data_IF_336645952092
#
_entry.id   IF_336645952092
#
_cell.length_a   1.000
_cell.length_b   1.000
_cell.length_c   1.000
_cell.angle_alpha   90.00
_cell.angle_beta   90.00
_cell.angle_gamma   90.00
#
_symmetry.space_group_name_H-M   'P 1'
#
loop_
_entity.id
_entity.type
_entity.pdbx_description
1 polymer ?
#
# COMPACT_ATOMS: atom_id res chain seq x y z
N UNK A 1 -59.69 -6.37 0.12
CA UNK A 1 -60.29 -8.03 0.52
C UNK A 1 -59.10 -8.79 -0.49
N UNK A 2 -58.00 -9.21 -0.10
CA UNK A 2 -58.08 -10.91 1.04
C UNK A 2 -58.05 -12.27 -0.21
N UNK A 3 -57.36 -13.08 0.06
CA UNK A 3 -56.24 -13.41 0.70
C UNK A 3 -55.42 -14.73 -0.53
N UNK A 4 -54.35 -14.75 -0.99
CA UNK A 4 -53.12 -15.22 -0.14
C UNK A 4 -52.86 -17.04 0.03
N UNK A 5 -51.74 -17.15 -0.38
CA UNK A 5 -51.30 -18.86 -0.23
C UNK A 5 -51.03 -19.36 -1.57
N UNK A 6 -50.35 -20.16 -1.79
CA UNK A 6 -48.75 -20.70 -1.54
C UNK A 6 -48.73 -21.99 -1.44
N UNK A 7 -47.35 -22.52 -2.12
CA UNK A 7 -46.31 -23.57 -1.95
C UNK A 7 -45.73 -24.50 -3.09
N UNK A 8 -44.47 -24.48 -3.94
CA UNK A 8 -43.34 -25.48 -2.98
C UNK A 8 -43.38 -26.40 -3.56
N UNK A 9 -42.50 -27.14 -4.54
CA UNK A 9 -41.01 -28.08 -4.17
C UNK A 9 -39.78 -27.51 -5.31
N UNK A 10 -38.87 -28.59 -5.52
CA UNK A 10 -37.48 -28.44 -5.86
C UNK A 10 -37.40 -29.64 -6.90
N UNK A 11 -36.15 -29.63 -7.43
CA UNK A 11 -34.82 -30.68 -7.75
C UNK A 11 -34.24 -31.44 -9.00
N UNK A 12 -32.87 -31.08 -8.98
CA UNK A 12 -31.51 -31.59 -10.10
C UNK A 12 -31.87 -31.07 -11.54
N UNK A 13 -30.69 -31.07 -12.20
CA UNK A 13 -29.43 -32.27 -12.17
C UNK A 13 -28.04 -31.45 -12.60
N UNK A 14 -27.07 -32.06 -12.68
CA UNK A 14 -25.50 -31.29 -13.50
C UNK A 14 -25.03 -31.89 -14.66
N UNK A 15 -24.21 -31.17 -15.22
CA UNK A 15 -22.83 -32.11 -16.12
C UNK A 15 -22.25 -30.35 -17.21
N UNK A 16 -20.92 -30.84 -17.16
CA UNK A 16 -19.69 -30.02 -17.27
C UNK A 16 -18.94 -31.36 -18.42
N UNK A 17 -18.46 -30.34 -19.98
CA UNK A 17 -17.23 -31.05 -20.41
C UNK A 17 -17.05 -29.95 -21.22
N UNK A 18 -15.49 -29.66 -21.77
CA UNK A 18 -15.03 -29.26 -22.73
C UNK A 18 -13.26 -29.66 -23.23
N UNK A 19 -13.88 -29.77 -24.68
CA UNK A 19 -12.89 -29.75 -25.27
C UNK A 19 -12.06 -29.44 -26.43
N UNK A 20 -10.55 -29.19 -26.23
CA UNK A 20 -10.16 -27.79 -27.03
C UNK A 20 -9.29 -28.48 -28.74
N UNK A 21 -9.23 -27.60 -29.26
CA UNK A 21 -9.20 -27.80 -30.91
C UNK A 21 -7.40 -27.90 -31.59
N UNK A 22 -7.19 -28.10 -32.82
CA UNK A 22 -6.28 -27.85 -33.77
C UNK A 22 -6.81 -27.33 -35.13
N UNK A 23 -5.95 -26.58 -35.86
CA UNK A 23 -4.81 -26.55 -36.19
C UNK A 23 -3.66 -25.90 -36.66
N UNK A 24 -2.60 -25.06 -36.68
CA UNK A 24 -1.64 -24.36 -37.69
C UNK A 24 -1.54 -23.12 -38.02
N UNK A 25 -0.33 -23.06 -38.03
CA UNK A 25 0.15 -21.24 -37.88
C UNK A 25 1.23 -20.80 -39.10
N UNK A 26 1.66 -19.93 -38.89
CA UNK A 26 2.42 -19.15 -39.83
C UNK A 26 3.34 -18.02 -39.15
N UNK A 27 4.75 -18.15 -38.64
CA UNK A 27 5.31 -17.66 -37.39
C UNK A 27 5.88 -16.08 -38.58
N UNK A 28 5.45 -14.85 -37.55
CA UNK A 28 6.20 -13.56 -37.65
C UNK A 28 6.41 -13.37 -35.83
N UNK A 29 7.51 -13.75 -35.53
CA UNK A 29 8.01 -14.08 -33.91
C UNK A 29 6.46 -13.70 -33.10
N UNK A 30 6.26 -14.89 -32.74
CA UNK A 30 5.01 -14.45 -32.74
C UNK A 30 4.57 -14.48 -31.21
N UNK A 31 4.87 -14.74 -30.38
CA UNK A 31 5.80 -14.52 -28.58
C UNK A 31 5.26 -12.92 -28.64
N UNK A 32 5.41 -12.00 -28.83
CA UNK A 32 5.69 -10.65 -28.25
C UNK A 32 4.75 -9.85 -29.14
N UNK A 33 4.15 -10.18 -30.54
CA UNK A 33 3.08 -9.72 -31.01
C UNK A 33 1.64 -10.47 -30.61
N UNK A 34 1.99 -11.77 -30.23
CA UNK A 34 0.72 -12.00 -29.14
C UNK A 34 0.32 -12.00 -28.12
N UNK A 35 1.74 -11.36 -26.96
CA UNK A 35 0.86 -10.90 -26.08
C UNK A 35 0.42 -9.47 -26.33
N UNK A 36 0.67 -8.97 -27.08
CA UNK A 36 0.32 -7.43 -27.74
C UNK A 36 -0.85 -7.60 -27.93
N UNK A 37 -1.66 -8.46 -28.87
CA UNK A 37 -2.90 -8.74 -28.76
C UNK A 37 -3.70 -9.39 -28.18
N UNK A 38 -3.25 -10.07 -26.93
CA UNK A 38 -3.90 -10.62 -25.81
C UNK A 38 -4.57 -9.84 -24.95
N UNK A 39 -3.57 -8.53 -24.76
CA UNK A 39 -3.66 -7.15 -23.87
C UNK A 39 -4.86 -6.17 -24.84
N UNK A 40 -4.95 -6.08 -25.92
CA UNK A 40 -5.80 -5.30 -26.91
C UNK A 40 -7.42 -5.93 -26.87
N UNK A 41 -8.66 -5.13 -26.67
CA UNK A 41 -9.94 -5.29 -27.22
C UNK A 41 -9.75 -5.78 -28.64
N UNK A 42 -10.52 -7.11 -28.83
CA UNK A 42 -11.03 -7.44 -30.22
C UNK A 42 -11.48 -6.21 -31.06
N UNK A 43 -11.51 -6.29 -32.13
CA UNK A 43 -11.99 -4.79 -33.00
C UNK A 43 -13.51 -4.23 -32.71
N UNK A 44 -14.46 -5.56 -32.32
CA UNK A 44 -16.04 -5.31 -32.29
C UNK A 44 -16.12 -5.12 -31.02
N UNK A 45 -15.13 -4.74 -29.45
CA UNK A 45 -15.63 -4.10 -27.90
C UNK A 45 -15.64 -5.58 -27.15
N UNK A 46 -16.04 -6.60 -27.52
CA UNK A 46 -16.71 -7.98 -26.76
C UNK A 46 -15.00 -8.48 -26.20
N UNK A 47 -14.77 -8.86 -24.74
CA UNK A 47 -14.59 -9.31 -24.05
C UNK A 47 -14.62 -10.96 -23.93
N UNK A 48 -13.74 -11.77 -23.92
CA UNK A 48 -13.24 -12.74 -23.56
C UNK A 48 -13.70 -13.21 -22.18
N UNK A 49 -14.07 -14.94 -21.48
CA UNK A 49 -15.07 -14.96 -20.15
C UNK A 49 -13.32 -14.41 -19.07
N UNK A 50 -12.19 -14.62 -19.48
CA UNK A 50 -10.88 -14.35 -18.75
C UNK A 50 -10.54 -12.83 -18.46
N UNK A 51 -11.15 -11.90 -19.62
CA UNK A 51 -10.95 -10.97 -19.47
C UNK A 51 -11.86 -10.54 -18.67
N UNK A 52 -13.39 -10.79 -18.78
CA UNK A 52 -14.24 -10.58 -17.89
C UNK A 52 -13.55 -11.22 -16.10
N UNK A 53 -13.36 -12.21 -15.94
CA UNK A 53 -12.75 -12.71 -14.42
C UNK A 53 -11.85 -11.34 -14.00
N UNK A 54 -10.84 -10.72 -14.88
CA UNK A 54 -10.22 -9.34 -14.83
C UNK A 54 -11.30 -8.16 -14.40
N UNK A 55 -11.87 -8.26 -15.30
CA UNK A 55 -13.23 -7.02 -14.94
C UNK A 55 -13.93 -7.20 -13.82
N UNK A 56 -14.24 -8.60 -13.66
CA UNK A 56 -15.16 -8.57 -12.36
C UNK A 56 -14.21 -8.11 -11.10
N UNK A 57 -13.07 -8.86 -10.65
CA UNK A 57 -12.03 -8.44 -10.01
C UNK A 57 -10.97 -6.99 -10.17
N UNK A 58 -11.89 -6.54 -11.11
CA UNK A 58 -10.99 -5.08 -12.08
C UNK A 58 -10.81 -3.87 -11.19
N UNK A 59 -9.89 -3.04 -10.75
CA UNK A 59 -9.46 -1.95 -9.97
C UNK A 59 -11.14 -1.21 -10.34
N UNK A 60 -11.50 -0.85 -8.76
CA UNK A 60 -12.67 -0.76 -8.22
C UNK A 60 -12.65 1.24 -9.04
N UNK A 61 -13.63 1.76 -9.85
CA UNK A 61 -13.61 2.84 -10.47
C UNK A 61 -13.42 4.37 -9.65
N UNK A 62 -12.19 4.37 -9.92
CA UNK A 62 -11.50 5.64 -10.04
C UNK A 62 -11.72 6.10 -11.16
N UNK A 63 -12.39 7.29 -11.39
CA UNK A 63 -12.09 8.45 -12.66
C UNK A 63 -11.05 9.17 -12.11
N UNK A 64 -10.09 8.64 -12.90
CA UNK A 64 -8.78 9.42 -12.27
C UNK A 64 -9.19 11.20 -12.70
N UNK A 65 -9.34 11.61 -11.75
CA UNK A 65 -9.65 13.34 -11.90
C UNK A 65 -8.08 14.12 -11.57
N UNK A 66 -8.01 14.22 -13.56
CA UNK A 66 -6.94 15.06 -13.91
C UNK A 66 -5.63 14.22 -13.26
N UNK A 67 -4.93 12.92 -13.92
CA UNK A 67 -3.41 12.95 -13.91
C UNK A 67 -2.05 14.20 -13.46
N UNK A 68 -2.55 15.22 -14.48
CA UNK A 68 -1.59 16.12 -14.17
C UNK A 68 -2.18 16.66 -13.36
N UNK A 69 -3.05 17.10 -12.61
CA UNK A 69 -2.91 17.80 -11.37
C UNK A 69 -2.71 17.06 -10.21
N UNK A 70 -2.96 15.51 -9.91
CA UNK A 70 -2.63 14.77 -8.84
C UNK A 70 -1.15 15.14 -9.00
N UNK A 71 0.03 14.63 -10.31
CA UNK A 71 1.18 15.13 -10.12
C UNK A 71 1.71 16.33 -9.66
N UNK A 72 1.16 17.51 -10.29
CA UNK A 72 1.35 18.93 -10.34
C UNK A 72 1.06 19.08 -8.31
N UNK A 73 0.16 18.65 -8.01
CA UNK A 73 0.30 18.83 -6.46
C UNK A 73 0.90 17.64 -5.36
N UNK A 74 1.25 16.54 -6.00
CA UNK A 74 2.20 15.72 -4.93
C UNK A 74 3.66 16.58 -5.17
N UNK A 75 4.37 17.05 -6.23
CA UNK A 75 5.57 17.69 -6.39
C UNK A 75 6.16 16.19 -7.05
N UNK A 76 7.74 16.94 -7.61
CA UNK A 76 8.39 16.23 -8.25
C UNK A 76 9.51 14.87 -7.62
N UNK A 77 8.42 15.04 -6.45
CA UNK A 77 9.56 13.86 -5.79
C UNK A 77 8.88 12.77 -4.64
N UNK A 78 7.29 12.79 -4.73
CA UNK A 78 6.96 11.93 -4.39
C UNK A 78 6.61 10.35 -5.23
N UNK A 79 7.16 9.38 -4.96
CA UNK A 79 6.51 8.06 -5.43
C UNK A 79 4.96 7.86 -5.14
N UNK A 80 4.52 7.59 -6.02
CA UNK A 80 2.84 7.18 -6.09
C UNK A 80 2.94 5.27 -6.39
N UNK A 81 2.90 5.06 -5.19
CA UNK A 81 2.23 3.40 -5.52
C UNK A 81 1.08 2.96 -5.25
N UNK A 82 0.21 2.22 -6.19
CA UNK A 82 -1.39 1.91 -6.65
C UNK A 82 -1.64 1.15 -5.57
N UNK A 83 -2.35 1.02 -4.87
CA UNK A 83 -3.12 1.29 -3.46
C UNK A 83 -2.38 0.92 -2.11
N UNK A 84 -1.43 1.64 -2.14
CA UNK A 84 -1.25 2.29 -0.78
C UNK A 84 -0.55 3.94 -0.69
N UNK A 85 -0.66 4.62 -1.24
CA UNK A 85 -0.37 5.94 -1.27
C UNK A 85 1.03 6.50 -2.02
N UNK A 86 1.12 7.78 -2.00
CA UNK A 86 2.34 8.36 -2.25
C UNK A 86 3.35 8.47 -1.15
N UNK A 87 4.77 8.36 -1.23
CA UNK A 87 5.43 8.47 -0.57
C UNK A 87 6.96 9.31 -0.91
N UNK A 88 6.88 9.98 0.24
CA UNK A 88 8.19 10.66 0.24
C UNK A 88 9.59 10.92 1.45
N UNK A 89 10.98 10.74 1.04
CA UNK A 89 12.02 10.63 1.70
C UNK A 89 12.61 11.53 1.99
N UNK A 90 12.50 12.72 3.35
CA UNK A 90 13.00 13.84 3.45
C UNK A 90 14.63 13.25 4.34
N UNK A 91 15.62 13.21 3.37
CA UNK A 91 17.02 12.86 3.74
C UNK A 91 17.26 13.96 4.94
N UNK A 92 17.19 15.39 4.63
CA UNK A 92 17.32 16.23 6.20
C UNK A 92 17.20 15.59 7.43
N UNK A 93 17.55 15.85 8.35
CA UNK A 93 17.28 14.57 9.58
C UNK A 93 16.95 16.12 10.96
N UNK A 94 15.90 16.15 11.48
CA UNK A 94 14.60 16.40 11.98
C UNK A 94 14.11 15.75 13.57
N UNK A 95 13.99 16.05 14.29
CA UNK A 95 13.43 16.08 15.33
C UNK A 95 11.50 15.45 14.81
N UNK A 96 11.04 14.44 15.89
CA UNK A 96 9.87 13.49 15.25
C UNK A 96 8.93 15.02 14.95
N UNK A 97 8.34 15.95 15.87
CA UNK A 97 7.47 16.77 15.69
C UNK A 97 7.99 18.06 14.51
N UNK A 98 8.80 17.96 14.17
CA UNK A 98 9.27 18.94 13.54
C UNK A 98 9.21 18.24 11.79
N UNK A 99 9.41 16.73 11.89
CA UNK A 99 9.35 16.59 10.47
C UNK A 99 7.64 15.61 10.45
N UNK A 100 6.93 15.70 11.55
CA UNK A 100 5.48 15.51 11.47
C UNK A 100 4.91 16.92 10.26
N UNK A 101 5.64 18.25 11.31
CA UNK A 101 5.04 19.50 10.51
C UNK A 101 4.88 19.40 9.34
N UNK A 102 6.48 19.35 8.73
CA UNK A 102 6.44 19.05 7.13
C UNK A 102 5.92 18.40 6.36
N UNK A 103 5.58 16.91 6.73
CA UNK A 103 4.36 16.52 6.14
C UNK A 103 3.06 16.88 6.23
N UNK A 104 2.78 17.70 6.98
CA UNK A 104 1.35 18.18 6.98
C UNK A 104 1.41 19.44 6.29
N UNK A 105 2.60 20.33 6.46
CA UNK A 105 3.07 21.34 5.32
C UNK A 105 2.60 20.70 3.84
N UNK A 106 3.25 19.94 3.46
CA UNK A 106 3.39 18.82 2.41
C UNK A 106 1.78 18.30 2.32
N UNK A 107 1.20 18.98 2.46
CA UNK A 107 0.16 18.00 2.42
C UNK A 107 -0.99 16.73 3.21
N UNK A 108 0.29 16.34 3.31
CA UNK A 108 -0.35 14.87 3.76
C UNK A 108 0.50 14.69 5.56
N UNK A 109 1.09 13.44 5.74
CA UNK A 109 1.55 13.49 7.21
C UNK A 109 2.79 12.30 7.11
N UNK A 110 3.32 11.89 8.75
CA UNK A 110 4.33 10.92 8.58
C UNK A 110 3.90 9.86 8.19
N UNK A 111 4.53 8.78 7.76
CA UNK A 111 4.18 7.94 6.70
C UNK A 111 3.77 6.61 8.13
N UNK A 112 2.39 6.34 7.82
CA UNK A 112 2.44 4.77 8.80
C UNK A 112 1.90 3.93 7.79
N UNK A 113 2.47 2.38 8.39
CA UNK A 113 2.78 1.78 7.71
C UNK A 113 1.84 0.45 7.47
N UNK A 114 0.96 0.36 6.59
CA UNK A 114 -0.14 -0.43 7.10
C UNK A 114 -0.21 -1.96 6.20
N UNK A 115 0.84 -2.21 5.59
CA UNK A 115 1.11 -3.61 5.17
C UNK A 115 2.82 -4.19 5.05
N UNK A 116 3.10 -5.59 5.14
CA UNK A 116 4.36 -5.81 4.33
C UNK A 116 4.77 -5.63 3.28
N UNK A 117 3.80 -4.80 2.12
CA UNK A 117 4.06 -4.77 0.65
C UNK A 117 4.81 -3.06 1.06
N UNK A 118 4.41 -2.30 1.53
CA UNK A 118 4.36 -0.47 2.11
C UNK A 118 5.93 -0.60 3.45
N UNK A 119 6.13 -1.85 3.74
CA UNK A 119 7.08 -1.88 4.74
C UNK A 119 8.61 -2.03 3.86
N UNK A 120 8.35 -3.08 2.97
CA UNK A 120 9.52 -3.15 1.95
C UNK A 120 9.67 -2.59 0.66
N UNK A 121 8.68 -1.52 0.47
CA UNK A 121 8.75 -0.32 -0.55
C UNK A 121 9.52 0.69 0.34
N UNK A 122 9.27 1.04 1.39
CA UNK A 122 10.20 2.31 2.23
C UNK A 122 11.54 1.43 2.85
N UNK A 123 11.93 0.35 2.97
CA UNK A 123 13.03 0.13 3.12
C UNK A 123 14.23 0.20 1.79
N UNK A 124 13.59 -0.14 0.56
CA UNK A 124 14.09 0.22 -1.02
C UNK A 124 14.17 1.68 -0.82
N UNK A 125 13.82 2.35 -0.42
CA UNK A 125 14.03 3.81 -0.26
C UNK A 125 14.72 4.54 0.28
N UNK A 126 14.51 3.65 1.79
CA UNK A 126 15.86 4.28 2.36
C UNK A 126 17.69 3.54 1.87
N UNK A 127 17.30 2.17 1.17
CA UNK A 127 18.79 1.37 0.66
C UNK A 127 19.32 2.41 -0.42
N UNK A 128 18.53 2.70 -1.66
CA UNK A 128 18.65 3.57 -2.57
C UNK A 128 19.55 4.71 -2.11
N UNK A 129 18.63 5.25 -1.13
CA UNK A 129 19.34 6.84 -0.25
C UNK A 129 20.30 6.52 0.58
N UNK A 130 20.68 5.52 0.55
CA UNK A 130 22.35 5.06 1.99
C UNK A 130 21.75 5.67 3.60
N UNK A 131 20.47 5.84 3.81
CA UNK A 131 19.77 5.89 5.04
C UNK A 131 19.46 4.69 5.49
N UNK A 132 20.04 4.66 7.16
CA UNK A 132 19.56 3.59 8.08
C UNK A 132 18.22 3.62 8.62
N UNK A 133 17.49 4.97 8.74
CA UNK A 133 16.28 4.75 9.21
C UNK A 133 15.73 6.10 9.29
N UNK A 134 14.37 6.01 9.51
CA UNK A 134 13.80 7.37 8.86
C UNK A 134 12.20 7.26 9.92
N UNK A 135 11.80 8.53 10.25
CA UNK A 135 10.42 8.30 10.92
C UNK A 135 9.40 7.98 10.37
N UNK A 136 8.70 7.31 11.05
CA UNK A 136 7.23 7.33 10.96
C UNK A 136 6.24 7.72 11.82
N UNK A 137 4.74 8.12 11.11
CA UNK A 137 3.59 8.62 12.00
C UNK A 137 3.36 7.34 13.44
N UNK A 138 4.23 7.04 14.39
CA UNK A 138 3.69 6.18 15.09
C UNK A 138 4.69 6.37 16.45
N UNK A 139 3.91 6.32 17.45
CA UNK A 139 4.29 7.08 19.16
C UNK A 139 3.23 6.21 20.33
N UNK A 140 3.74 6.40 21.10
CA UNK A 140 3.15 5.89 22.62
C UNK A 140 3.62 7.06 23.60
N UNK A 141 3.37 8.37 22.88
CA UNK A 141 3.14 9.53 23.77
C UNK A 141 2.35 9.45 24.74
N UNK A 142 0.92 9.08 25.12
CA UNK A 142 0.05 8.70 24.94
C UNK A 142 -0.18 7.81 26.98
N UNK A 143 0.64 6.69 26.34
CA UNK A 143 0.93 5.53 27.66
C UNK A 143 2.23 4.95 27.33
N UNK A 144 2.74 4.81 28.26
CA UNK A 144 4.38 3.94 27.61
C UNK A 144 3.78 2.35 27.46
N UNK A 145 4.09 1.88 25.88
CA UNK A 145 3.88 1.13 25.61
C UNK A 145 2.68 0.40 24.54
N UNK A 146 1.49 1.61 24.85
CA UNK A 146 0.33 1.55 24.31
C UNK A 146 0.41 2.86 23.11
N UNK A 147 1.33 1.81 21.85
CA UNK A 147 1.65 2.42 20.71
C UNK A 147 0.38 2.85 19.75
N UNK A 148 0.45 4.13 19.13
CA UNK A 148 -0.98 4.76 18.63
C UNK A 148 0.15 5.16 16.97
N UNK A 149 -0.78 5.88 16.28
CA UNK A 149 -0.49 6.52 15.02
C UNK A 149 -0.40 7.70 15.23
N UNK A 150 -0.29 8.61 14.46
CA UNK A 150 -0.70 10.08 14.34
C UNK A 150 -1.77 10.56 14.18
N UNK A 151 -2.17 9.63 13.89
CA UNK A 151 -4.02 9.99 13.70
C UNK A 151 -5.21 9.24 14.27
N UNK A 152 -4.39 9.30 15.93
CA UNK A 152 -4.77 8.64 17.10
C UNK A 152 -5.76 6.93 17.10
N UNK A 153 -5.03 6.08 15.80
CA UNK A 153 -5.83 4.66 16.27
C UNK A 153 -4.42 4.03 16.49
N UNK A 154 -4.81 2.75 16.97
CA UNK A 154 -3.67 1.87 17.91
C UNK A 154 -2.91 1.06 16.41
N UNK A 155 -1.59 0.68 17.08
CA UNK A 155 -0.80 0.78 15.59
C UNK A 155 -1.09 -0.81 15.35
N UNK A 156 -1.63 -1.65 16.21
CA UNK A 156 -2.32 -3.00 15.85
C UNK A 156 -3.02 -3.32 14.54
N UNK A 157 -4.10 -2.23 14.94
CA UNK A 157 -5.06 -2.16 14.18
C UNK A 157 -4.90 -1.28 12.66
N UNK A 158 -3.38 -1.23 11.89
CA UNK A 158 -2.73 -0.35 10.99
C UNK A 158 -2.76 -1.56 9.93
N UNK A 159 -2.88 -3.30 10.38
CA UNK A 159 -2.42 -3.82 9.27
C UNK A 159 -1.25 -4.50 9.82
N UNK A 160 -0.49 -3.41 10.27
CA UNK A 160 1.64 -4.01 10.09
C UNK A 160 1.95 -3.28 11.90
N UNK A 161 2.30 -4.06 12.28
CA UNK A 161 2.69 -3.61 13.92
C UNK A 161 4.11 -4.51 14.57
N UNK A 162 5.25 -4.44 13.58
CA UNK A 162 6.50 -5.30 13.71
C UNK A 162 7.50 -4.34 14.05
N UNK A 163 8.19 -4.83 15.13
CA UNK A 163 9.02 -4.34 15.71
C UNK A 163 10.38 -4.85 15.45
N UNK A 164 11.92 -4.45 15.44
CA UNK A 164 12.82 -4.71 14.58
C UNK A 164 13.07 -6.09 15.55
N UNK A 165 13.98 -6.94 14.83
CA UNK A 165 14.59 -8.73 15.56
C UNK A 165 16.11 -8.23 15.52
N UNK A 166 16.69 -6.68 15.33
CA UNK A 166 18.02 -6.64 15.50
C UNK A 166 18.34 -6.45 16.87
N UNK A 167 17.49 -5.51 17.34
CA UNK A 167 17.84 -4.92 19.06
C UNK A 167 16.79 -6.09 19.97
N UNK A 168 17.12 -6.07 21.14
CA UNK A 168 17.24 -7.16 21.73
C UNK A 168 15.42 -6.21 22.68
N UNK A 169 14.09 -6.88 22.45
CA UNK A 169 12.79 -6.28 23.24
C UNK A 169 12.65 -5.22 22.74
N UNK A 170 13.06 -4.75 20.92
CA UNK A 170 12.21 -3.98 20.38
C UNK A 170 10.75 -3.88 20.78
N UNK A 171 9.81 -2.61 21.09
CA UNK A 171 10.63 -1.17 21.53
C UNK A 171 10.98 -1.38 22.80
N UNK A 172 12.09 -1.13 23.56
CA UNK A 172 13.16 -1.32 24.07
C UNK A 172 12.77 -0.08 25.49
N UNK A 173 12.42 1.10 24.99
CA UNK A 173 12.60 1.95 25.93
C UNK A 173 13.76 2.13 26.67
N UNK A 174 14.86 2.60 26.14
CA UNK A 174 16.27 3.03 26.22
C UNK A 174 16.03 4.13 27.10
N UNK A 175 16.49 3.88 28.63
CA UNK A 175 16.71 5.22 29.42
C UNK A 175 15.01 5.94 29.96
N UNK A 176 14.10 5.37 29.68
CA UNK A 176 12.72 5.75 29.55
C UNK A 176 12.61 7.26 29.14
N UNK A 177 12.87 7.01 27.72
CA UNK A 177 12.89 8.57 26.59
C UNK A 177 12.28 7.69 25.43
N UNK A 178 11.94 6.74 24.80
CA UNK A 178 12.04 6.73 23.34
C UNK A 178 10.03 6.42 23.03
N UNK A 179 9.65 7.02 22.54
CA UNK A 179 8.41 7.42 22.38
C UNK A 179 7.82 8.06 20.53
N UNK A 180 8.76 7.35 20.15
CA UNK A 180 8.70 8.20 18.68
C UNK A 180 9.37 6.62 17.44
N UNK A 181 8.50 6.05 16.94
CA UNK A 181 9.03 5.21 16.07
C UNK A 181 9.80 5.58 14.66
N UNK A 182 10.85 4.31 14.31
CA UNK A 182 11.37 4.85 13.13
C UNK A 182 11.71 3.70 11.85
N UNK A 183 11.04 3.41 10.88
CA UNK A 183 11.34 2.09 10.03
C UNK A 183 12.73 2.24 10.07
N UNK A 184 13.43 0.92 10.33
CA UNK A 184 15.11 0.78 9.83
C UNK A 184 14.77 0.12 8.55
N UNK A 185 16.07 0.38 7.77
CA UNK A 185 16.77 0.05 6.50
C UNK A 185 16.70 -2.02 6.47
N UNK A 186 17.22 -2.11 7.44
CA UNK A 186 17.35 -3.65 7.76
C UNK A 186 15.84 -4.57 8.46
N UNK A 187 14.86 -3.69 8.41
CA UNK A 187 13.10 -4.09 8.33
C UNK A 187 13.32 -3.93 9.96
N UNK A 188 11.77 -4.13 9.89
CA UNK A 188 11.00 -3.87 11.31
C UNK A 188 11.20 -1.99 11.90
N UNK A 189 10.13 -1.96 12.76
CA UNK A 189 10.36 -0.68 13.77
C UNK A 189 11.40 -0.42 14.73
N UNK A 190 11.85 0.48 15.13
CA UNK A 190 12.07 0.75 16.45
C UNK A 190 12.38 2.42 17.40
N UNK A 191 12.02 1.97 18.38
CA UNK A 191 11.37 3.53 19.14
C UNK A 191 13.34 4.60 19.26
N UNK A 192 12.99 5.26 19.30
CA UNK A 192 13.66 6.51 19.56
C UNK A 192 13.63 7.92 20.06
N UNK A 193 13.87 8.08 21.38
CA UNK A 193 14.17 9.95 21.69
C UNK A 193 13.24 10.94 20.17
N UNK A 194 12.10 11.09 20.00
CA UNK A 194 11.15 12.10 19.97
C UNK A 194 12.10 13.16 19.53
N UNK A 195 13.30 13.74 20.25
CA UNK A 195 14.12 14.77 20.17
C UNK A 195 15.16 14.70 18.95
N UNK A 196 15.83 13.53 18.46
CA UNK A 196 16.57 12.78 17.83
C UNK A 196 16.45 13.93 16.42
N UNK A 197 17.41 13.67 15.73
CA UNK A 197 17.34 13.88 14.35
C UNK A 197 17.55 12.87 13.57
N UNK A 198 16.47 12.71 12.66
CA UNK A 198 16.51 11.39 11.67
C UNK A 198 16.02 12.14 9.99
N UNK A 199 15.98 11.36 9.53
CA UNK A 199 15.70 11.31 8.07
C UNK A 199 14.25 10.91 8.54
N UNK A 200 12.66 11.42 7.42
CA UNK A 200 11.65 10.94 7.45
C UNK A 200 10.75 10.61 6.38
N UNK A 201 10.12 9.46 6.70
CA UNK A 201 8.78 9.56 4.95
C UNK A 201 7.37 10.30 5.74
N UNK A 202 7.44 11.20 4.66
CA UNK A 202 5.58 11.78 4.27
C UNK A 202 4.80 10.97 3.75
N UNK A 203 3.43 10.66 3.86
CA UNK A 203 2.56 9.61 3.27
C UNK A 203 1.44 10.96 3.08
N UNK A 204 0.91 10.46 1.61
CA UNK A 204 -0.06 10.90 1.21
C UNK A 204 -0.99 10.19 0.85
N UNK A 205 -2.74 10.26 1.08
CA UNK A 205 -3.36 8.72 0.58
C UNK A 205 -4.76 9.63 -0.06
N UNK A 206 -5.07 8.94 -1.08
CA UNK A 206 -5.75 9.76 -2.34
C UNK A 206 -7.34 8.42 -2.15
#
# INVERSE_FOLDING_TARGET
MIIMLRCVTVVLSYALMYCAASENAIATDTAINGLIRKLLPNANGNLSPAQQIIYIYGPHQWKMQNGNNLIEKLGNDYLITSGIGAHKLHVRKLPWNKARRICIEEGGHLAIINSNSEEKLLMHILEENKVNQAWLGVHDLYEEGDWSTIMDEPLEAMGYSKWTLKIANAPDNYNGKQHCGVLLKDGGMDDLECTAANAFFCKITF
#
